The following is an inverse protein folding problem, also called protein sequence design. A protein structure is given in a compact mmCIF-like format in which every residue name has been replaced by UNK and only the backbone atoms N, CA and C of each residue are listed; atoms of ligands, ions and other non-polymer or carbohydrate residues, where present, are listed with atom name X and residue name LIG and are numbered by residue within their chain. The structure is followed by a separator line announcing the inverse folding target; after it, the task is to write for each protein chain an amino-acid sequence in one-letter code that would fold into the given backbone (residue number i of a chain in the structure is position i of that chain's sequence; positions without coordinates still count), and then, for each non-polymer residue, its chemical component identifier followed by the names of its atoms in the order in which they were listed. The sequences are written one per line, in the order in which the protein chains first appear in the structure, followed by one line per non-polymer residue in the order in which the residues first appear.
data_IF_598266875623
#
_entry.id   IF_598266875623
#
_cell.length_a   1.000
_cell.length_b   1.000
_cell.length_c   1.000
_cell.angle_alpha   90.00
_cell.angle_beta   90.00
_cell.angle_gamma   90.00
#
_symmetry.space_group_name_H-M   'P 1'
#
loop_
_entity.id
_entity.type
_entity.pdbx_description
1 polymer ?
#
# COMPACT_ATOMS: atom_id res chain seq x y z
N UNK A 1 -25.25 6.42 -23.76
CA UNK A 1 -25.02 6.48 -22.49
C UNK A 1 -23.63 6.72 -22.55
N UNK A 2 -22.88 7.33 -21.47
CA UNK A 2 -21.88 7.63 -21.22
C UNK A 2 -21.13 6.13 -20.39
N UNK A 3 -20.01 5.66 -20.79
CA UNK A 3 -19.26 4.31 -19.97
C UNK A 3 -18.99 4.76 -18.88
N UNK A 4 -19.02 3.92 -18.08
CA UNK A 4 -18.49 4.37 -16.60
C UNK A 4 -17.87 3.40 -15.88
N UNK A 5 -16.65 3.39 -15.17
CA UNK A 5 -15.64 1.88 -14.50
C UNK A 5 -15.79 2.65 -13.21
N UNK A 6 -16.33 1.47 -12.21
CA UNK A 6 -16.12 1.26 -10.86
C UNK A 6 -14.58 0.94 -10.42
N UNK A 7 -13.36 1.97 -10.22
CA UNK A 7 -12.29 1.50 -9.45
C UNK A 7 -12.26 1.14 -8.06
N UNK A 8 -12.02 -0.02 -7.03
CA UNK A 8 -11.77 0.25 -6.05
C UNK A 8 -10.27 -0.31 -5.80
N UNK A 9 -9.72 0.17 -4.91
CA UNK A 9 -8.44 -0.25 -3.92
C UNK A 9 -9.11 -0.56 -2.75
N UNK A 10 -8.46 -2.24 -2.67
CA UNK A 10 -9.32 -2.87 -1.14
C UNK A 10 -8.10 -3.42 -0.78
N UNK A 11 -7.85 -2.67 0.08
CA UNK A 11 -6.35 -2.95 1.04
C UNK A 11 -6.44 -3.58 2.35
N UNK A 12 -5.57 -4.07 2.63
CA UNK A 12 -5.59 -4.69 4.39
C UNK A 12 -6.42 -4.70 5.36
N UNK A 13 -6.90 -3.10 5.40
CA UNK A 13 -7.59 -2.15 6.44
C UNK A 13 -8.28 -1.62 6.06
N UNK A 14 -8.36 -0.89 4.75
CA UNK A 14 -9.35 0.46 4.22
C UNK A 14 -9.88 0.08 2.86
N UNK A 15 -11.06 0.77 2.16
CA UNK A 15 -11.69 0.23 1.10
C UNK A 15 -11.61 1.42 0.42
N UNK A 16 -11.55 1.77 -0.35
CA UNK A 16 -11.64 3.16 -1.37
C UNK A 16 -12.11 2.80 -2.71
N UNK A 17 -12.88 3.36 -3.08
CA UNK A 17 -14.08 3.66 -4.35
C UNK A 17 -13.87 4.66 -5.74
N UNK A 18 -13.91 4.63 -6.17
CA UNK A 18 -14.06 5.91 -7.27
C UNK A 18 -14.92 5.12 -8.71
N UNK A 19 -15.73 5.82 -9.47
CA UNK A 19 -16.93 5.95 -10.33
C UNK A 19 -16.02 7.27 -11.15
N UNK A 20 -15.49 6.56 -12.16
CA UNK A 20 -14.91 7.25 -13.25
C UNK A 20 -15.77 7.13 -14.65
N UNK A 21 -15.96 8.21 -15.61
CA UNK A 21 -17.07 8.32 -16.70
C UNK A 21 -15.31 7.97 -17.71
N UNK A 22 -16.17 7.76 -19.31
CA UNK A 22 -15.17 8.06 -20.66
C UNK A 22 -13.95 8.61 -20.32
N UNK A 23 -14.32 10.19 -20.06
CA UNK A 23 -13.65 11.35 -19.96
C UNK A 23 -12.66 11.50 -18.97
N UNK A 24 -12.58 10.26 -17.77
CA UNK A 24 -11.89 10.37 -16.78
C UNK A 24 -12.03 11.28 -15.94
N UNK A 25 -13.51 12.15 -15.77
CA UNK A 25 -13.67 12.65 -14.54
C UNK A 25 -14.51 11.50 -13.49
N UNK A 26 -14.46 11.88 -12.38
CA UNK A 26 -14.83 11.31 -10.99
C UNK A 26 -15.90 11.74 -10.91
N UNK A 27 -17.00 10.52 -10.51
CA UNK A 27 -17.89 10.78 -10.60
C UNK A 27 -19.19 11.10 -8.98
N UNK A 28 -18.09 10.02 -8.81
CA UNK A 28 -18.71 9.71 -7.06
C UNK A 28 -16.92 8.96 -6.71
N UNK A 29 -16.75 9.38 -5.20
CA UNK A 29 -16.23 8.83 -4.47
C UNK A 29 -16.70 7.53 -3.04
N UNK A 30 -16.06 7.35 -2.45
CA UNK A 30 -16.24 6.41 -1.36
C UNK A 30 -15.28 5.85 -0.47
N UNK A 31 -15.17 5.83 0.61
CA UNK A 31 -13.95 5.38 1.25
C UNK A 31 -14.67 4.67 2.58
N UNK A 32 -14.26 3.42 3.01
CA UNK A 32 -14.70 2.83 4.55
C UNK A 32 -13.43 2.53 4.99
N UNK A 33 -14.09 1.74 6.17
CA UNK A 33 -12.84 0.64 6.84
C UNK A 33 -13.12 -0.73 6.57
N UNK A 34 -13.79 -1.33 5.05
CA UNK A 34 -14.04 -2.67 5.46
C UNK A 34 -12.80 -3.04 4.21
N UNK A 35 -11.46 -2.79 4.67
CA UNK A 35 -10.50 -3.65 4.31
C UNK A 35 -10.55 -4.97 4.21
N UNK A 36 -9.94 -5.62 3.48
CA UNK A 36 -9.60 -7.49 3.90
C UNK A 36 -9.75 -7.99 4.94
N UNK A 37 -8.72 -6.89 5.99
CA UNK A 37 -9.43 -7.70 7.55
C UNK A 37 -10.78 -7.82 7.74
N UNK A 38 -11.51 -6.68 8.03
CA UNK A 38 -12.38 -6.42 8.49
C UNK A 38 -13.75 -7.08 7.70
N UNK A 39 -13.27 -7.28 6.19
CA UNK A 39 -14.50 -8.27 5.47
C UNK A 39 -14.71 -9.65 6.29
N UNK A 40 -13.39 -9.96 6.43
CA UNK A 40 -13.36 -11.17 7.36
C UNK A 40 -13.72 -12.46 7.17
N UNK A 41 -13.56 -12.91 6.19
CA UNK A 41 -13.76 -14.26 5.16
C UNK A 41 -14.41 -14.38 3.54
N UNK A 42 -13.43 -15.08 3.02
CA UNK A 42 -13.42 -14.78 1.43
C UNK A 42 -15.27 -14.56 0.54
N UNK A 43 -16.01 -15.70 1.68
CA UNK A 43 -17.34 -16.22 1.20
C UNK A 43 -18.16 -14.26 1.39
N UNK A 44 -17.54 -13.70 2.10
CA UNK A 44 -17.72 -11.92 2.44
C UNK A 44 -17.90 -11.33 1.38
N UNK A 45 -16.84 -11.05 0.89
CA UNK A 45 -16.46 -10.34 -0.08
C UNK A 45 -17.62 -10.04 -1.12
N UNK A 46 -18.37 -10.94 -1.75
CA UNK A 46 -19.32 -10.37 -2.76
C UNK A 46 -20.43 -9.79 -2.12
N UNK A 47 -20.86 -10.40 -0.72
CA UNK A 47 -22.08 -9.14 0.10
C UNK A 47 -21.17 -7.76 0.01
N UNK A 48 -20.01 -7.82 0.41
CA UNK A 48 -19.47 -6.59 0.62
C UNK A 48 -19.34 -5.40 -0.49
N UNK A 49 -18.84 -6.08 -1.41
CA UNK A 49 -18.92 -5.20 -2.93
C UNK A 49 -20.41 -4.81 -3.14
N UNK A 50 -21.68 -5.94 -3.08
CA UNK A 50 -22.82 -5.02 -3.21
C UNK A 50 -23.77 -4.14 -2.51
N UNK A 51 -23.22 -4.19 -1.20
CA UNK A 51 -23.12 -3.21 -0.46
C UNK A 51 -22.66 -1.56 -0.67
N UNK A 52 -21.52 -2.02 -1.16
CA UNK A 52 -20.75 -0.78 -1.44
C UNK A 52 -21.26 0.19 -2.98
N UNK A 53 -21.79 -1.38 -4.39
CA UNK A 53 -22.66 -0.25 -4.95
C UNK A 53 -24.16 -0.21 -4.64
N UNK A 54 -24.68 -0.30 -3.52
CA UNK A 54 -25.82 0.14 -3.24
C UNK A 54 -25.85 1.60 -2.36
N UNK A 55 -24.64 1.30 -1.98
CA UNK A 55 -24.12 3.01 -0.79
C UNK A 55 -23.31 3.75 -2.17
N UNK A 56 -22.89 3.98 -3.29
CA UNK A 56 -22.64 4.80 -4.03
C UNK A 56 -23.92 4.87 -5.47
N UNK A 57 -24.71 4.11 -5.04
CA UNK A 57 -25.47 4.34 -6.49
C UNK A 57 -25.57 3.39 -7.38
N UNK A 58 -24.39 2.64 -8.02
CA UNK A 58 -23.87 2.03 -9.15
C UNK A 58 -24.73 0.96 -9.30
N UNK A 59 -25.02 1.22 -10.45
CA UNK A 59 -25.64 0.23 -11.34
C UNK A 59 -24.65 -1.16 -11.91
N UNK A 60 -25.82 -2.45 -11.53
CA UNK A 60 -24.99 -3.90 -12.30
C UNK A 60 -24.58 -3.69 -12.77
N UNK A 61 -24.79 -2.47 -14.34
CA UNK A 61 -24.19 -3.40 -15.31
C UNK A 61 -22.55 -2.48 -15.52
N UNK A 62 -22.54 -1.61 -14.47
CA UNK A 62 -21.00 -0.68 -14.30
C UNK A 62 -19.82 -2.20 -14.36
N UNK A 63 -18.87 -2.16 -15.39
CA UNK A 63 -17.77 -2.31 -14.86
C UNK A 63 -17.08 -2.44 -13.31
N UNK A 64 -16.65 -3.35 -12.49
CA UNK A 64 -15.82 -3.02 -11.70
C UNK A 64 -14.07 -3.73 -11.78
N UNK A 65 -12.92 -2.69 -11.87
CA UNK A 65 -11.78 -2.78 -11.69
C UNK A 65 -11.35 -3.15 -10.11
N UNK A 66 -10.68 -3.80 -9.02
CA UNK A 66 -10.22 -3.98 -8.02
C UNK A 66 -9.19 -3.96 -7.61
N UNK A 67 -7.94 -3.32 -6.87
CA UNK A 67 -6.56 -3.91 -6.96
C UNK A 67 -6.25 -3.59 -5.16
N UNK A 68 -5.10 -4.37 -5.24
CA UNK A 68 -5.10 -4.49 -3.30
C UNK A 68 -5.35 -5.88 -2.87
N UNK A 69 -5.40 -6.24 -1.61
CA UNK A 69 -5.27 -7.25 -0.95
C UNK A 69 -6.49 -8.23 -1.43
N UNK A 70 -7.51 -7.68 -2.06
CA UNK A 70 -8.26 -8.40 -2.70
C UNK A 70 -8.40 -9.54 -3.30
N UNK A 71 -7.29 -9.26 -3.79
CA UNK A 71 -6.29 -10.55 -4.80
C UNK A 71 -5.75 -11.70 -4.35
N UNK A 72 -4.88 -10.90 -3.13
CA UNK A 72 -4.22 -11.97 -2.04
C UNK A 72 -5.19 -12.99 -1.98
N UNK A 73 -3.78 -13.99 -1.09
CA UNK A 73 -4.49 -15.65 -0.89
C UNK A 73 -5.62 -15.59 0.01
N UNK A 74 -5.66 -14.83 1.16
CA UNK A 74 -6.50 -13.65 2.01
C UNK A 74 -8.05 -13.45 1.88
N UNK A 75 -7.12 -12.78 0.17
CA UNK A 75 -8.42 -11.65 0.16
C UNK A 75 -9.70 -12.52 -0.86
N UNK A 76 -10.63 -12.19 -1.50
CA UNK A 76 -11.94 -12.57 -2.30
C UNK A 76 -11.47 -14.03 -2.96
N UNK A 77 -10.28 -13.70 -4.16
CA UNK A 77 -9.81 -14.47 -4.88
C UNK A 77 -8.33 -14.21 -5.22
N UNK A 78 -7.11 -15.47 -4.94
CA UNK A 78 -6.30 -15.17 -4.78
C UNK A 78 -5.88 -15.11 -6.62
N UNK A 79 -5.19 -13.64 -7.02
CA UNK A 79 -4.43 -13.91 -8.37
C UNK A 79 -3.33 -13.86 -8.23
N UNK A 80 -2.44 -14.63 -9.36
CA UNK A 80 -0.94 -15.06 -9.40
C UNK A 80 -0.20 -13.55 -9.31
N UNK A 81 0.80 -13.10 -9.08
CA UNK A 81 2.00 -12.62 -9.47
C UNK A 81 2.55 -12.55 -10.78
N UNK A 82 2.48 -10.95 -11.59
CA UNK A 82 3.09 -10.80 -12.41
C UNK A 82 4.48 -11.14 -11.97
N UNK A 83 5.79 -11.59 -13.13
CA UNK A 83 7.02 -10.79 -13.26
C UNK A 83 7.13 -9.08 -13.56
N UNK A 84 8.12 -8.86 -13.09
CA UNK A 84 8.54 -7.84 -13.15
C UNK A 84 9.03 -7.92 -14.51
N UNK A 85 9.34 -8.40 -15.31
CA UNK A 85 9.57 -8.64 -17.18
C UNK A 85 8.36 -8.26 -17.65
N UNK A 86 7.08 -8.40 -17.21
CA UNK A 86 6.33 -7.57 -17.82
C UNK A 86 5.68 -6.40 -17.51
N UNK A 87 5.65 -5.42 -18.64
CA UNK A 87 5.72 -4.07 -18.76
C UNK A 87 4.47 -3.20 -18.24
N UNK A 88 4.38 -2.48 -16.83
CA UNK A 88 3.17 -1.70 -16.29
C UNK A 88 2.08 -1.62 -17.44
N UNK A 89 2.43 -0.94 -18.40
CA UNK A 89 1.39 -0.95 -19.78
C UNK A 89 0.59 -1.60 -20.00
N UNK A 90 0.95 -3.20 -20.09
CA UNK A 90 0.08 -4.63 -20.50
C UNK A 90 -0.40 -4.99 -19.29
N UNK A 91 -0.05 -4.66 -17.74
CA UNK A 91 -1.13 -4.80 -16.25
C UNK A 91 -2.59 -5.15 -16.99
N UNK A 92 -3.12 -4.23 -17.74
CA UNK A 92 -4.41 -4.28 -18.30
C UNK A 92 -5.15 -5.73 -18.70
N UNK A 93 -3.88 -5.94 -19.81
CA UNK A 93 -3.96 -7.24 -20.51
C UNK A 93 -4.16 -8.28 -19.49
N UNK A 94 -3.64 -8.23 -18.34
CA UNK A 94 -3.71 -9.31 -17.07
C UNK A 94 -4.76 -9.68 -16.13
N UNK A 95 -5.73 -8.62 -16.34
CA UNK A 95 -6.98 -8.67 -15.15
C UNK A 95 -7.41 -9.88 -15.14
N UNK A 96 -7.45 -10.31 -13.87
CA UNK A 96 -7.85 -11.72 -13.50
C UNK A 96 -10.06 -11.16 -13.14
N UNK A 97 -10.18 -12.27 -14.22
CA UNK A 97 -11.75 -12.19 -13.91
C UNK A 97 -12.44 -12.90 -12.49
N UNK A 98 -13.13 -12.30 -11.71
CA UNK A 98 -13.65 -12.76 -11.03
C UNK A 98 -14.46 -13.95 -10.58
N UNK A 99 -14.41 -14.93 -10.19
CA UNK A 99 -14.62 -16.68 -10.27
C UNK A 99 -15.73 -16.82 -9.88
N UNK A 100 -16.67 -15.71 -8.64
CA UNK A 100 -17.93 -15.76 -8.49
C UNK A 100 -18.80 -15.65 -9.31
N UNK A 101 -19.92 -16.43 -9.55
CA UNK A 101 -20.87 -16.38 -10.65
C UNK A 101 -21.65 -15.32 -10.37
N UNK A 102 -22.07 -14.62 -9.40
CA UNK A 102 -22.69 -13.56 -9.58
C UNK A 102 -22.22 -12.13 -9.84
N UNK A 103 -21.07 -12.24 -10.22
CA UNK A 103 -19.66 -10.70 -10.64
C UNK A 103 -19.39 -11.51 -12.06
N UNK A 104 -19.33 -12.73 -12.19
CA UNK A 104 -18.28 -12.86 -13.37
C UNK A 104 -18.78 -12.32 -14.94
N UNK A 105 -17.80 -12.29 -15.38
CA UNK A 105 -17.71 -11.05 -16.67
C UNK A 105 -17.79 -9.78 -16.78
N UNK A 106 -18.22 -9.28 -15.20
CA UNK A 106 -18.08 -7.49 -14.71
C UNK A 106 -16.77 -6.93 -13.97
N UNK A 107 -16.40 -8.09 -12.91
CA UNK A 107 -15.85 -8.04 -11.82
C UNK A 107 -14.35 -8.11 -12.21
N UNK A 108 -13.25 -7.25 -12.49
CA UNK A 108 -11.80 -7.79 -12.67
C UNK A 108 -10.67 -7.62 -11.50
N UNK A 109 -9.93 -8.60 -11.41
CA UNK A 109 -9.05 -7.58 -10.18
C UNK A 109 -7.47 -8.05 -10.53
N UNK A 110 -6.82 -6.78 -10.19
CA UNK A 110 -5.18 -6.22 -11.01
C UNK A 110 -4.35 -7.31 -10.25
N UNK A 111 -3.79 -8.58 -10.95
CA UNK A 111 -2.21 -9.21 -10.27
C UNK A 111 -1.48 -7.96 -9.67
N UNK A 112 -0.75 -8.39 -8.47
CA UNK A 112 0.23 -7.75 -8.01
C UNK A 112 1.30 -8.51 -8.61
N UNK A 113 2.74 -7.31 -8.87
CA UNK A 113 3.97 -8.23 -9.12
C UNK A 113 5.07 -8.68 -8.52
N UNK A 114 5.78 -9.76 -8.72
CA UNK A 114 6.94 -10.50 -7.99
C UNK A 114 8.20 -9.54 -8.37
N UNK A 115 9.31 -9.57 -8.29
CA UNK A 115 10.73 -9.27 -8.48
C UNK A 115 11.55 -10.04 -7.94
N UNK A 116 12.58 -11.12 -8.71
CA UNK A 116 13.29 -12.14 -8.36
C UNK A 116 15.12 -11.35 -9.17
N UNK A 117 15.55 -11.25 -7.92
CA UNK A 117 17.51 -10.96 -8.36
C UNK A 117 18.48 -11.58 -7.40
N UNK A 118 18.99 -12.44 -7.80
CA UNK A 118 20.14 -12.85 -7.47
C UNK A 118 19.39 -13.74 -5.82
N UNK A 119 18.66 -14.59 -6.30
CA UNK A 119 17.86 -15.06 -5.10
C UNK A 119 17.06 -13.81 -4.03
N UNK A 120 17.09 -12.80 -4.28
CA UNK A 120 15.77 -11.94 -3.54
C UNK A 120 14.93 -12.37 -3.91
N UNK A 121 13.81 -11.82 -3.17
CA UNK A 121 12.46 -12.06 -4.15
C UNK A 121 11.70 -11.18 -3.49
N UNK A 122 11.23 -10.29 -4.31
CA UNK A 122 10.00 -9.08 -3.54
C UNK A 122 8.74 -9.07 -3.99
N UNK A 123 7.81 -8.51 -3.70
CA UNK A 123 6.32 -8.37 -3.80
C UNK A 123 5.41 -7.22 -3.65
N UNK A 124 4.49 -6.75 -4.39
CA UNK A 124 3.57 -5.44 -4.14
C UNK A 124 2.58 -6.25 -4.84
N UNK A 125 1.55 -5.80 -4.32
CA UNK A 125 0.12 -5.80 -4.49
C UNK A 125 -0.32 -5.01 -3.63
N UNK A 126 -1.02 -3.88 -5.48
CA UNK A 126 -1.99 -2.63 -5.42
C UNK A 126 -0.70 -1.54 -5.53
N UNK A 127 0.52 -1.44 -5.26
CA UNK A 127 1.13 -0.40 -5.78
C UNK A 127 1.61 -0.28 -7.66
N UNK A 128 1.25 -1.71 -7.63
CA UNK A 128 1.77 -1.75 -9.69
C UNK A 128 0.13 -0.88 -10.18
N UNK A 129 -0.54 -0.34 -9.49
CA UNK A 129 -1.60 0.33 -10.13
C UNK A 129 -1.36 1.51 -10.10
N UNK A 130 -0.76 2.01 -8.74
CA UNK A 130 -0.54 3.38 -8.96
C UNK A 130 0.79 3.86 -9.97
N UNK A 131 1.86 2.97 -9.93
CA UNK A 131 3.03 2.97 -10.53
C UNK A 131 2.29 2.73 -12.46
N UNK A 132 1.30 2.68 -12.66
CA UNK A 132 0.94 2.37 -14.24
C UNK A 132 0.40 3.84 -14.04
N UNK A 133 -0.60 4.64 -13.08
CA UNK A 133 -0.76 5.30 -13.74
C UNK A 133 0.25 6.59 -13.87
N UNK A 134 1.99 6.70 -13.02
CA UNK A 134 3.08 6.76 -12.97
C UNK A 134 3.45 7.17 -14.26
N UNK A 135 3.19 5.66 -14.95
CA UNK A 135 3.65 5.51 -15.80
C UNK A 135 3.08 6.42 -17.19
N UNK A 136 1.69 6.16 -17.22
CA UNK A 136 0.52 6.87 -18.02
C UNK A 136 0.74 8.31 -17.96
N UNK A 137 1.19 9.25 -16.50
CA UNK A 137 1.40 10.59 -16.60
C UNK A 137 3.42 10.81 -17.29
N UNK A 138 3.50 9.96 -17.67
CA UNK A 138 5.41 9.90 -18.58
C UNK A 138 6.03 10.11 -17.73
N UNK A 139 5.85 9.71 -16.26
CA UNK A 139 7.10 8.80 -15.30
C UNK A 139 7.67 7.43 -15.41
N UNK A 140 8.48 7.37 -16.91
CA UNK A 140 8.90 6.02 -17.22
C UNK A 140 9.85 5.23 -16.86
N UNK A 141 10.62 6.29 -16.29
CA UNK A 141 12.57 6.55 -16.32
C UNK A 141 12.28 6.80 -14.82
N UNK A 142 13.24 5.73 -13.71
CA UNK A 142 13.84 6.88 -12.76
C UNK A 142 13.51 5.64 -11.55
N UNK A 143 13.79 6.05 -10.12
CA UNK A 143 13.08 5.70 -9.04
C UNK A 143 12.19 6.41 -8.72
N UNK A 144 11.06 5.31 -8.44
CA UNK A 144 9.93 6.18 -7.58
C UNK A 144 9.55 5.25 -6.12
N UNK A 145 9.45 6.57 -5.36
CA UNK A 145 8.94 5.93 -4.33
C UNK A 145 7.81 5.82 -3.23
N UNK A 146 6.95 4.54 -3.10
CA UNK A 146 5.76 4.86 -2.75
C UNK A 146 5.79 4.36 -0.86
N UNK A 147 5.53 5.30 -0.47
CA UNK A 147 5.89 5.13 1.34
C UNK A 147 4.06 4.69 1.58
N UNK A 148 4.51 3.83 2.72
CA UNK A 148 3.19 3.46 3.70
C UNK A 148 3.56 2.56 4.34
N UNK A 149 2.74 1.95 4.73
CA UNK A 149 2.83 0.57 5.89
C UNK A 149 4.39 -0.17 5.41
N UNK A 150 3.89 -0.46 4.04
CA UNK A 150 5.49 -1.38 3.03
C UNK A 150 5.94 -0.06 2.37
N UNK A 151 6.99 0.70 2.68
CA UNK A 151 7.07 1.71 1.61
C UNK A 151 8.02 0.96 0.41
N UNK A 152 7.41 0.71 -0.68
CA UNK A 152 8.11 0.61 -2.18
C UNK A 152 8.78 1.24 -2.59
N UNK A 153 10.59 0.93 -3.23
CA UNK A 153 11.37 1.48 -3.90
C UNK A 153 11.48 0.85 -4.93
N UNK A 154 11.31 1.48 -6.27
CA UNK A 154 10.98 0.43 -7.52
C UNK A 154 11.77 1.82 -8.49
N UNK A 155 12.95 0.76 -8.53
CA UNK A 155 13.48 1.58 -10.69
C UNK A 155 12.73 0.96 -11.67
N UNK A 156 12.31 2.26 -12.24
CA UNK A 156 11.65 2.05 -13.65
C UNK A 156 12.75 2.24 -14.80
N UNK A 157 12.69 1.19 -15.94
CA UNK A 157 13.20 1.72 -17.47
C UNK A 157 11.99 1.64 -18.66
N UNK A 158 11.71 2.50 -19.45
CA UNK A 158 10.89 2.83 -19.92
C UNK A 158 9.19 1.49 -19.39
N UNK A 159 9.15 2.10 -17.93
CA UNK A 159 7.58 1.32 -17.85
C UNK A 159 8.04 0.19 -17.56
N UNK A 160 9.25 -0.80 -17.67
CA UNK A 160 9.27 -1.92 -16.73
C UNK A 160 10.58 -1.72 -15.43
N UNK A 161 9.79 -2.67 -14.85
CA UNK A 161 10.52 -2.44 -13.44
C UNK A 161 11.62 -3.71 -13.31
N UNK A 162 12.74 -3.04 -13.51
CA UNK A 162 14.08 -3.16 -12.97
C UNK A 162 14.77 -3.47 -11.82
N UNK A 163 13.90 -2.70 -10.83
CA UNK A 163 14.56 -3.30 -9.14
C UNK A 163 13.42 -3.07 -8.20
N UNK A 164 13.36 -3.57 -7.29
CA UNK A 164 11.87 -3.47 -6.35
C UNK A 164 12.66 -3.55 -4.93
N UNK A 165 12.49 -3.05 -4.04
CA UNK A 165 12.67 -3.43 -2.32
C UNK A 165 11.69 -2.97 -1.56
N UNK A 166 11.41 -3.79 -0.71
CA UNK A 166 10.04 -3.08 0.08
C UNK A 166 10.56 -3.14 1.58
N UNK A 167 10.45 -1.72 2.25
CA UNK A 167 10.88 -1.17 3.39
C UNK A 167 9.67 -1.26 4.32
N UNK A 168 9.24 -2.60 5.61
CA UNK A 168 8.34 -2.57 6.53
C UNK A 168 8.48 -1.27 7.27
N UNK A 169 8.62 -0.21 6.89
CA UNK A 169 9.23 0.82 8.13
C UNK A 169 7.53 1.48 8.52
N UNK A 170 6.88 1.45 7.82
CA UNK A 170 5.39 2.02 8.77
C UNK A 170 4.82 0.52 9.48
N UNK A 171 5.15 -0.01 9.50
CA UNK A 171 4.93 -1.27 9.97
C UNK A 171 5.61 -1.53 11.50
N UNK A 172 6.51 -1.37 11.25
CA UNK A 172 7.90 -1.37 12.38
C UNK A 172 7.06 -0.12 13.12
N UNK A 173 7.35 1.08 12.64
CA UNK A 173 6.87 2.40 13.41
C UNK A 173 5.42 1.93 14.36
N UNK A 174 4.49 1.15 13.15
CA UNK A 174 3.69 0.99 14.66
C UNK A 174 3.74 -0.05 15.19
N UNK A 175 4.43 -0.92 15.44
CA UNK A 175 4.83 -2.34 16.14
C UNK A 175 5.06 -1.76 17.74
N UNK A 176 6.04 -1.32 16.89
CA UNK A 176 6.81 -0.37 18.46
C UNK A 176 6.29 0.87 18.99
N UNK A 177 4.75 1.38 17.98
CA UNK A 177 4.19 2.51 18.97
C UNK A 177 3.43 1.74 20.41
N UNK A 178 2.50 0.58 19.64
CA UNK A 178 1.68 -0.57 19.91
C UNK A 178 2.36 -1.15 21.10
N UNK A 179 3.48 -1.92 21.37
CA UNK A 179 4.30 -2.78 21.85
C UNK A 179 5.73 -2.82 22.20
N UNK A 180 5.92 -3.51 23.31
CA UNK A 180 7.38 -3.44 23.58
C UNK A 180 7.84 -2.29 24.07
N UNK A 181 9.77 -1.68 24.43
CA UNK A 181 9.79 -1.33 25.04
C UNK A 181 9.79 0.14 24.94
N UNK A 182 9.62 0.95 23.49
CA UNK A 182 9.26 1.82 23.19
C UNK A 182 8.05 2.68 23.02
N UNK A 183 6.91 1.88 23.45
CA UNK A 183 5.60 1.94 23.46
C UNK A 183 5.06 3.15 24.54
N UNK A 184 5.73 2.91 25.57
CA UNK A 184 5.33 3.90 26.59
C UNK A 184 5.73 5.29 26.16
N UNK A 185 6.99 5.70 25.56
CA UNK A 185 7.03 6.85 25.54
C UNK A 185 6.67 7.17 24.04
N UNK A 186 6.24 6.71 23.12
CA UNK A 186 5.13 6.97 21.66
C UNK A 186 4.23 7.48 21.86
N UNK A 187 3.57 7.76 23.07
CA UNK A 187 2.26 8.98 22.80
C UNK A 187 2.67 10.49 22.48
N UNK A 188 4.14 11.17 22.38
CA UNK A 188 3.57 12.35 21.90
C UNK A 188 3.76 12.52 20.09
N UNK A 189 3.97 14.25 19.91
CA UNK A 189 4.08 13.94 18.71
C UNK A 189 5.05 13.55 17.22
N UNK A 190 4.06 12.78 16.54
CA UNK A 190 5.31 12.22 15.55
C UNK A 190 5.52 13.22 14.70
N UNK A 191 5.06 14.56 14.89
CA UNK A 191 4.83 15.76 13.31
C UNK A 191 6.33 16.70 14.00
N UNK A 192 6.89 16.40 14.88
CA UNK A 192 7.88 17.22 15.58
C UNK A 192 8.90 17.02 15.10
N UNK A 193 9.63 18.22 13.86
CA UNK A 193 10.63 19.00 13.05
C UNK A 193 11.91 17.99 13.42
N UNK A 194 12.41 18.96 14.90
CA UNK A 194 13.21 18.51 15.29
C UNK A 194 14.20 16.95 15.86
N UNK A 195 12.66 16.34 16.48
CA UNK A 195 13.23 15.33 16.78
C UNK A 195 13.55 14.28 15.29
N UNK A 196 12.52 14.51 14.46
CA UNK A 196 12.56 13.92 12.78
C UNK A 196 13.92 13.95 12.81
N UNK A 197 14.52 15.12 12.50
CA UNK A 197 15.68 15.49 11.86
C UNK A 197 16.92 14.95 13.03
N UNK A 198 16.85 14.86 13.95
CA UNK A 198 18.01 14.00 15.14
C UNK A 198 17.64 12.35 14.28
N UNK A 199 16.71 11.93 14.38
CA UNK A 199 16.20 10.45 14.24
C UNK A 199 17.00 10.52 12.59
N UNK A 200 16.76 10.90 11.61
CA UNK A 200 17.12 10.81 10.18
C UNK A 200 19.02 11.17 10.44
N UNK A 201 19.29 11.94 11.05
CA UNK A 201 20.81 11.97 11.75
C UNK A 201 21.70 10.84 12.04
N UNK A 202 20.43 10.19 12.89
CA UNK A 202 21.51 9.13 13.45
C UNK A 202 21.36 7.68 12.49
N UNK A 203 20.00 8.11 11.87
CA UNK A 203 19.91 6.96 10.30
C UNK A 203 21.73 7.03 9.62
N UNK A 204 22.05 7.81 8.92
CA UNK A 204 22.76 8.24 8.29
C UNK A 204 23.90 7.72 8.94
N UNK A 205 24.25 7.48 9.99
CA UNK A 205 25.59 7.00 10.92
C UNK A 205 25.52 5.39 10.73
N UNK A 206 24.83 4.61 9.80
CA UNK A 206 24.65 3.22 9.30
C UNK A 206 25.13 2.10 10.84
N UNK A 207 24.50 2.52 11.79
CA UNK A 207 24.88 2.10 12.99
C UNK A 207 23.54 1.16 13.16
N UNK A 208 23.71 -0.35 13.76
CA UNK A 208 22.51 -1.08 14.23
C UNK A 208 21.51 -0.89 14.17
N UNK A 209 20.23 -0.67 13.49
CA UNK A 209 19.29 -0.52 13.88
C UNK A 209 18.55 -1.02 15.07
N UNK A 210 18.43 -2.31 15.34
CA UNK A 210 18.08 -2.51 16.92
C UNK A 210 18.69 -1.48 18.28
N UNK A 211 20.14 -1.24 17.96
CA UNK A 211 20.81 -0.22 18.90
C UNK A 211 20.24 0.90 19.06
N UNK A 212 20.23 1.43 18.11
CA UNK A 212 19.74 2.90 17.37
C UNK A 212 18.41 2.81 17.70
N UNK A 213 17.18 2.27 18.13
CA UNK A 213 16.07 2.45 18.38
C UNK A 213 16.30 1.72 20.05
N UNK A 214 17.23 1.42 20.38
CA UNK A 214 17.39 1.16 22.11
C UNK A 214 17.53 2.55 22.59
N UNK A 215 18.52 3.05 21.77
CA UNK A 215 19.36 4.17 21.92
C UNK A 215 18.19 5.32 22.69
N UNK A 216 16.98 5.44 21.39
CA UNK A 216 16.19 6.34 21.69
C UNK A 216 15.19 6.48 23.72
N UNK A 217 15.14 5.38 23.59
CA UNK A 217 14.39 4.83 25.42
C UNK A 217 15.68 5.48 26.12
N UNK A 218 16.72 5.14 25.74
CA UNK A 218 18.20 5.50 26.29
C UNK A 218 18.85 6.46 26.89
N UNK A 219 18.06 7.23 25.91
CA UNK A 219 18.07 9.05 25.89
C UNK A 219 17.19 9.14 27.00
N UNK A 220 16.06 8.66 26.60
CA UNK A 220 14.42 9.46 27.60
C UNK A 220 15.15 9.08 29.01
N UNK A 221 15.29 7.91 28.90
CA UNK A 221 15.85 7.02 30.97
C UNK A 221 17.06 8.05 31.16
N UNK A 222 17.82 8.03 30.76
CA UNK A 222 18.76 9.21 31.34
C UNK A 222 18.68 10.45 31.57
N UNK A 223 17.45 10.78 30.95
CA UNK A 223 16.86 12.10 30.82
C UNK A 223 18.10 13.08 30.28
N UNK A 224 18.93 12.51 28.85
CA UNK A 224 19.47 13.46 27.48
C UNK A 224 18.34 13.46 26.69
N UNK A 225 17.43 13.15 26.65
CA UNK A 225 16.55 13.50 25.35
C UNK A 225 15.17 13.66 26.06
N UNK A 226 13.86 14.36 25.25
CA UNK A 226 12.89 14.50 26.17
C UNK A 226 12.21 13.61 25.46
N UNK A 227 11.03 12.85 26.45
CA UNK A 227 9.90 11.68 25.88
C UNK A 227 9.33 12.39 24.77
N UNK A 228 8.84 13.53 24.89
CA UNK A 228 7.75 13.99 23.68
C UNK A 228 8.29 13.79 21.78
N UNK A 229 9.49 14.06 22.05
CA UNK A 229 10.28 13.81 20.48
C UNK A 229 10.23 11.73 20.07
N UNK A 230 10.39 11.34 21.29
CA UNK A 230 10.68 10.29 20.82
C UNK A 230 9.78 9.18 19.58
N UNK A 231 9.02 9.67 19.34
CA UNK A 231 8.04 9.01 18.45
C UNK A 231 8.66 9.53 16.49
N UNK A 232 8.90 10.84 16.83
CA UNK A 232 9.59 11.47 16.03
C UNK A 232 11.02 11.15 15.18
N UNK A 233 11.88 10.97 16.74
CA UNK A 233 12.92 10.33 15.95
C UNK A 233 12.97 9.32 15.67
N UNK A 234 12.09 8.30 16.40
CA UNK A 234 12.00 6.69 15.70
C UNK A 234 11.30 6.65 14.42
N UNK A 235 10.21 7.93 13.90
CA UNK A 235 9.87 8.09 12.87
C UNK A 235 10.69 8.61 11.59
N UNK A 236 11.94 9.46 11.99
CA UNK A 236 13.19 9.75 11.12
C UNK A 236 14.47 8.79 10.96
N UNK A 237 14.18 8.29 12.19
CA UNK A 237 14.93 6.84 12.00
C UNK A 237 14.94 5.31 11.46
N UNK A 238 13.60 5.10 11.01
CA UNK A 238 12.57 4.39 10.49
C UNK A 238 13.07 4.46 8.83
N UNK A 239 12.56 6.01 8.17
CA UNK A 239 12.53 6.71 7.01
C UNK A 239 14.37 6.47 6.35
N UNK A 240 14.85 7.46 7.28
CA UNK A 240 16.81 7.91 7.14
C UNK A 240 17.45 6.30 6.89
#
# INVERSE_FOLDING_TARGET
MDKKILGVDWGTSNRRAYLVDQHGACLAEHEDGLGMLAVGGRERFSGALAGLLETMDVGREVPVIMSGMVGSASGWQEVPYLDSSVPLRELPAHLAPVADADWAGRCHIVPGYCHRDGGAVDVMRGEETQLLGAVALGHRDGWLVLPGTHSKWVLLRDGLIQSMSTYMTGELFAMLSAGGTLSSMMGGDASDVEGYAIGLAQARRNEPLSNTLFRVRAGVVSRSAPAAQAPAVVSGLLIG
#
